data_IF_829787747632
#
_entry.id   IF_829787747632
#
_cell.length_a   1.000
_cell.length_b   1.000
_cell.length_c   1.000
_cell.angle_alpha   90.00
_cell.angle_beta   90.00
_cell.angle_gamma   90.00
#
_symmetry.space_group_name_H-M   'P 1'
#
loop_
_entity.id
_entity.type
_entity.pdbx_description
1 polymer ?
#
# COMPACT_ATOMS: atom_id res chain seq x y z
N UNK A 1 -16.08 10.86 -4.25
CA UNK A 1 -16.27 10.57 -3.16
C UNK A 1 -15.17 11.52 -2.22
N UNK A 2 -14.67 12.64 -1.51
CA UNK A 2 -13.61 13.12 -0.92
C UNK A 2 -13.19 12.61 0.44
N UNK A 3 -12.48 12.68 0.82
CA UNK A 3 -11.45 12.05 2.18
C UNK A 3 -10.89 13.46 2.53
N UNK A 4 -10.65 13.70 3.73
CA UNK A 4 -9.98 14.75 4.05
C UNK A 4 -9.13 13.90 5.34
N UNK A 5 -7.24 13.91 4.83
CA UNK A 5 -6.36 13.29 6.34
C UNK A 5 -5.73 14.74 7.20
N UNK A 6 -6.76 15.27 8.17
CA UNK A 6 -5.84 15.83 9.05
C UNK A 6 -4.83 15.73 10.10
N UNK A 7 -3.72 16.13 9.43
CA UNK A 7 -2.04 16.25 9.91
C UNK A 7 -1.71 17.61 10.14
N UNK A 8 -2.56 18.68 10.36
CA UNK A 8 -2.32 20.03 10.79
C UNK A 8 -1.82 20.58 9.13
N UNK A 9 -0.65 20.71 9.35
CA UNK A 9 0.25 21.89 8.55
C UNK A 9 0.59 20.63 7.12
N UNK A 10 0.30 19.06 7.49
CA UNK A 10 0.17 18.05 6.29
C UNK A 10 -0.49 17.51 5.86
N UNK A 11 -1.72 18.00 5.94
CA UNK A 11 -3.30 17.69 5.76
C UNK A 11 -3.39 17.95 3.87
N UNK A 12 -4.32 16.93 4.05
CA UNK A 12 -4.29 16.84 2.20
C UNK A 12 -5.98 16.05 1.99
N UNK A 13 -5.98 16.25 0.87
CA UNK A 13 -7.33 15.87 0.83
C UNK A 13 -6.90 14.43 -0.56
N UNK A 14 -8.03 13.53 -0.51
CA UNK A 14 -8.09 12.31 -1.23
C UNK A 14 -9.45 12.26 -2.10
N UNK A 15 -9.48 12.18 -3.41
CA UNK A 15 -10.82 12.22 -4.40
C UNK A 15 -10.41 10.66 -5.40
N UNK A 16 -11.72 10.13 -4.61
CA UNK A 16 -12.24 8.74 -5.33
C UNK A 16 -13.40 8.80 -6.22
N UNK A 17 -13.04 8.52 -7.72
CA UNK A 17 -13.84 9.16 -8.30
C UNK A 17 -13.50 8.62 -9.81
N UNK A 18 -14.80 7.67 -10.57
CA UNK A 18 -14.35 7.52 -11.79
C UNK A 18 -13.56 8.45 -13.41
N UNK A 19 -13.15 8.17 -13.94
CA UNK A 19 -12.46 9.59 -14.81
C UNK A 19 -11.56 10.22 -14.28
N UNK A 20 -11.45 10.53 -13.19
CA UNK A 20 -11.08 12.05 -12.58
C UNK A 20 -9.83 11.75 -13.21
N UNK A 21 -8.79 10.92 -13.68
CA UNK A 21 -7.54 11.54 -14.57
C UNK A 21 -7.95 12.67 -15.84
N UNK A 22 -9.43 12.41 -16.32
CA UNK A 22 -9.72 13.39 -17.21
C UNK A 22 -9.93 14.69 -16.57
N UNK A 23 -9.76 15.22 -15.79
CA UNK A 23 -10.02 16.41 -14.79
C UNK A 23 -8.76 16.47 -14.04
N UNK A 24 -7.77 15.77 -13.77
CA UNK A 24 -6.24 16.18 -13.01
C UNK A 24 -6.30 17.51 -12.89
N UNK A 25 -5.66 18.44 -13.95
CA UNK A 25 -5.81 19.65 -13.95
C UNK A 25 -6.59 20.74 -13.13
N UNK A 26 -8.16 20.17 -13.35
CA UNK A 26 -8.67 21.23 -12.01
C UNK A 26 -8.57 20.89 -10.66
N UNK A 27 -8.02 19.50 -10.12
CA UNK A 27 -7.94 18.99 -9.20
C UNK A 27 -6.19 19.87 -8.29
N UNK A 28 -5.66 19.85 -9.51
CA UNK A 28 -4.07 20.07 -8.99
C UNK A 28 -4.29 21.56 -8.95
N UNK A 29 -4.75 22.65 -9.52
CA UNK A 29 -4.92 23.98 -9.59
C UNK A 29 -6.04 24.21 -7.87
N UNK A 30 -6.03 23.15 -7.06
CA UNK A 30 -6.67 23.55 -5.62
C UNK A 30 -5.41 23.51 -4.64
N UNK A 31 -4.35 22.97 -5.30
CA UNK A 31 -3.59 22.95 -4.28
C UNK A 31 -1.79 23.24 -4.95
N UNK A 32 -1.98 23.89 -6.29
CA UNK A 32 -0.85 23.92 -7.24
C UNK A 32 -1.19 25.21 -8.03
N UNK A 33 -0.12 26.68 -7.67
CA UNK A 33 -1.03 27.38 -8.72
C UNK A 33 0.37 28.21 -9.64
N UNK A 34 1.71 27.01 -9.39
CA UNK A 34 3.25 27.48 -10.14
C UNK A 34 3.30 26.99 -11.53
N UNK A 35 4.22 26.96 -11.93
CA UNK A 35 3.84 26.69 -13.54
C UNK A 35 4.99 24.98 -13.98
N UNK A 36 5.37 24.51 -13.03
CA UNK A 36 6.09 23.28 -13.79
C UNK A 36 5.86 22.12 -12.81
N UNK A 37 5.46 21.15 -13.70
CA UNK A 37 4.88 20.00 -13.43
C UNK A 37 6.17 19.05 -13.72
N UNK A 38 6.60 17.67 -12.86
CA UNK A 38 7.12 16.61 -13.22
C UNK A 38 6.47 15.58 -13.25
N UNK A 39 5.80 14.81 -14.24
CA UNK A 39 4.98 13.66 -14.19
C UNK A 39 6.48 12.61 -14.26
N UNK A 40 6.19 11.64 -12.80
CA UNK A 40 7.59 10.51 -12.94
C UNK A 40 6.24 9.45 -12.81
N UNK A 41 6.70 8.87 -14.16
CA UNK A 41 5.83 7.05 -14.02
C UNK A 41 6.42 6.20 -14.79
N UNK A 42 6.53 4.91 -14.76
CA UNK A 42 7.09 3.84 -15.52
C UNK A 42 6.70 3.47 -17.08
N UNK A 43 6.93 2.82 -17.25
CA UNK A 43 7.18 1.96 -18.97
C UNK A 43 5.65 1.46 -19.28
N UNK A 44 4.92 0.63 -18.41
CA UNK A 44 3.76 0.06 -18.55
C UNK A 44 2.38 1.23 -18.39
N UNK A 45 2.54 2.10 -17.49
CA UNK A 45 1.57 3.11 -17.07
C UNK A 45 1.53 4.69 -17.77
N UNK A 46 2.61 4.79 -18.57
CA UNK A 46 2.69 6.13 -18.70
C UNK A 46 2.32 5.96 -20.44
N UNK A 47 1.95 4.87 -21.20
CA UNK A 47 1.27 4.53 -22.19
C UNK A 47 0.18 4.65 -22.28
N UNK A 48 -0.21 4.30 -21.25
CA UNK A 48 -1.74 3.86 -20.73
C UNK A 48 -2.58 5.29 -20.86
N UNK A 49 -2.01 6.15 -19.48
CA UNK A 49 -2.54 7.09 -18.75
C UNK A 49 -1.96 8.44 -18.68
N UNK A 50 -0.47 8.96 -19.34
CA UNK A 50 0.10 10.05 -19.75
C UNK A 50 -0.50 10.90 -20.13
N UNK A 51 -0.64 10.78 -21.29
CA UNK A 51 -1.23 11.39 -22.56
C UNK A 51 -2.57 12.27 -21.92
N UNK A 52 -3.41 11.13 -21.69
CA UNK A 52 -4.71 11.81 -20.81
C UNK A 52 -4.48 13.14 -19.84
N UNK A 53 -3.83 12.61 -18.66
CA UNK A 53 -3.26 13.78 -17.45
C UNK A 53 -2.23 15.14 -18.27
N UNK A 54 -1.25 14.64 -19.16
CA UNK A 54 -1.00 15.89 -19.93
C UNK A 54 -1.75 17.11 -20.70
N UNK A 55 -2.40 16.03 -21.21
CA UNK A 55 -3.55 17.82 -21.85
C UNK A 55 -4.62 18.28 -21.07
N UNK A 56 -4.49 17.22 -19.50
CA UNK A 56 -5.22 18.51 -18.70
C UNK A 56 -4.42 19.46 -18.16
N UNK A 57 -2.86 19.43 -18.32
CA UNK A 57 -2.18 20.27 -17.72
C UNK A 57 -1.77 20.95 -18.87
N UNK A 58 -1.76 21.16 -19.58
CA UNK A 58 -0.53 21.85 -20.94
C UNK A 58 -1.31 23.13 -21.79
N UNK A 59 -2.31 23.39 -21.08
CA UNK A 59 -2.64 24.49 -21.25
C UNK A 59 -2.24 25.94 -20.42
N UNK A 60 -1.97 25.11 -19.51
CA UNK A 60 -1.75 25.92 -17.92
C UNK A 60 -0.05 25.84 -17.29
N UNK A 61 0.48 24.52 -17.45
CA UNK A 61 1.98 23.96 -16.95
C UNK A 61 2.96 23.99 -18.03
N UNK A 62 3.62 24.46 -17.46
CA UNK A 62 5.07 23.17 -18.24
C UNK A 62 5.39 22.03 -17.74
N UNK A 63 4.88 21.34 -18.07
CA UNK A 63 4.96 20.08 -18.21
C UNK A 63 6.17 19.00 -18.74
N UNK A 64 6.55 18.12 -17.67
CA UNK A 64 7.65 17.14 -18.09
C UNK A 64 7.34 16.06 -17.53
N UNK A 65 7.95 14.78 -18.23
CA UNK A 65 7.81 13.29 -18.05
C UNK A 65 9.20 12.47 -18.03
N UNK A 66 9.39 12.46 -16.84
CA UNK A 66 10.11 11.16 -16.70
C UNK A 66 9.41 9.33 -16.51
N UNK A 67 9.79 9.05 -17.48
CA UNK A 67 9.41 7.23 -17.58
C UNK A 67 10.48 6.75 -17.34
N UNK A 68 10.01 5.85 -16.27
CA UNK A 68 11.26 4.50 -15.59
C UNK A 68 10.59 3.48 -16.11
N UNK A 69 11.81 2.41 -16.07
CA UNK A 69 11.46 0.93 -16.34
C UNK A 69 10.29 0.86 -14.90
N UNK A 70 9.75 -0.56 -15.22
CA UNK A 70 8.71 -0.71 -14.36
C UNK A 70 9.05 -2.28 -13.47
N UNK A 71 8.54 -2.42 -12.55
CA UNK A 71 8.46 -3.19 -11.65
C UNK A 71 9.44 -2.85 -10.54
N UNK A 72 9.43 -3.50 -9.09
CA UNK A 72 10.29 -3.60 -8.09
C UNK A 72 11.90 -3.06 -8.14
N UNK A 73 12.85 -3.64 -9.18
CA UNK A 73 13.76 -3.25 -9.17
C UNK A 73 14.38 -1.55 -9.22
N UNK A 74 12.90 -1.01 -10.20
CA UNK A 74 13.34 0.31 -10.12
C UNK A 74 12.99 1.28 -8.97
N UNK A 75 12.51 1.02 -7.70
CA UNK A 75 12.63 1.12 -6.74
C UNK A 75 13.67 1.16 -5.35
N UNK A 76 14.64 1.83 -6.06
CA UNK A 76 15.89 1.91 -5.98
C UNK A 76 16.76 3.24 -5.64
N UNK A 77 17.85 2.85 -5.00
CA UNK A 77 18.73 4.16 -4.52
C UNK A 77 19.17 4.36 -6.08
N UNK A 78 19.89 4.07 -6.51
CA UNK A 78 20.20 3.61 -8.15
C UNK A 78 19.17 4.80 -8.61
N UNK A 79 18.04 4.78 -8.68
CA UNK A 79 16.92 5.79 -9.38
C UNK A 79 16.82 7.19 -9.32
N UNK A 80 17.38 7.57 -7.55
CA UNK A 80 17.33 8.88 -7.08
C UNK A 80 17.95 9.54 -7.68
N UNK A 81 19.33 9.11 -8.47
CA UNK A 81 20.34 10.14 -9.52
C UNK A 81 19.39 10.37 -10.54
N UNK A 82 18.95 9.39 -11.31
CA UNK A 82 18.34 9.73 -12.93
C UNK A 82 16.97 11.09 -12.25
N UNK A 83 16.05 10.68 -11.35
CA UNK A 83 15.43 11.86 -11.28
C UNK A 83 15.35 13.10 -11.10
N UNK A 84 16.56 12.95 -9.94
CA UNK A 84 17.08 14.28 -9.69
C UNK A 84 18.04 15.32 -10.60
N UNK A 85 18.94 14.49 -11.82
CA UNK A 85 19.12 14.91 -13.48
C UNK A 85 17.97 15.56 -13.58
N UNK A 86 17.01 14.71 -13.86
CA UNK A 86 15.67 15.25 -14.85
C UNK A 86 15.45 16.36 -14.26
N UNK A 87 15.22 16.44 -13.07
CA UNK A 87 14.29 17.61 -11.94
C UNK A 87 15.46 18.84 -12.51
N UNK A 88 16.70 18.88 -12.36
CA UNK A 88 17.74 19.57 -12.50
C UNK A 88 17.96 20.43 -13.82
N UNK A 89 17.72 19.60 -14.84
CA UNK A 89 17.97 20.13 -16.28
C UNK A 89 16.59 20.70 -16.68
N UNK A 90 15.68 19.79 -16.50
CA UNK A 90 14.02 21.19 -16.28
C UNK A 90 14.22 22.44 -15.27
N UNK A 91 15.25 22.63 -14.19
CA UNK A 91 15.11 23.59 -13.91
C UNK A 91 14.28 23.63 -12.94
N UNK A 92 14.12 22.70 -11.75
CA UNK A 92 12.90 22.71 -10.75
C UNK A 92 13.26 22.96 -9.68
N UNK A 93 12.45 23.74 -9.16
CA UNK A 93 12.96 24.26 -7.50
C UNK A 93 11.90 24.35 -6.41
N UNK A 94 12.29 24.40 -5.47
CA UNK A 94 11.27 23.69 -4.53
C UNK A 94 9.79 24.11 -4.37
N UNK A 95 9.59 25.29 -5.26
CA UNK A 95 7.97 25.32 -5.38
C UNK A 95 7.00 24.77 -6.35
N UNK A 96 8.21 24.01 -7.02
CA UNK A 96 7.57 22.92 -8.23
C UNK A 96 7.32 22.10 -7.78
N UNK A 97 6.12 21.28 -8.70
CA UNK A 97 5.09 19.77 -8.11
C UNK A 97 6.16 18.72 -8.97
N UNK A 98 6.09 17.38 -8.46
CA UNK A 98 6.17 16.10 -8.56
C UNK A 98 4.84 15.69 -8.78
N UNK A 99 4.33 14.80 -10.26
CA UNK A 99 3.26 14.13 -9.87
C UNK A 99 3.74 12.37 -10.28
N UNK A 100 3.13 11.97 -9.02
CA UNK A 100 3.95 10.43 -9.09
C UNK A 100 2.39 9.89 -9.61
N UNK A 101 2.43 9.15 -11.07
CA UNK A 101 1.57 8.32 -11.60
C UNK A 101 2.08 7.00 -12.03
N UNK A 102 1.00 5.82 -10.96
CA UNK A 102 1.97 4.44 -11.21
C UNK A 102 1.28 3.85 -9.62
N UNK A 103 2.07 2.57 -10.05
CA UNK A 103 1.82 1.43 -8.41
C UNK A 103 2.39 2.43 -7.13
N UNK A 104 2.40 1.14 -6.34
CA UNK A 104 3.52 1.95 -5.39
C UNK A 104 4.88 1.80 -5.83
N UNK A 105 5.25 1.07 -6.34
CA UNK A 105 6.96 1.35 -6.99
C UNK A 105 6.95 2.79 -7.09
N UNK A 106 6.03 3.42 -7.85
CA UNK A 106 6.27 4.50 -8.38
C UNK A 106 6.09 5.97 -7.65
N UNK A 107 5.16 5.49 -6.73
CA UNK A 107 4.16 6.55 -5.50
C UNK A 107 5.97 6.66 -4.29
N UNK A 108 6.58 5.13 -4.06
CA UNK A 108 7.01 5.27 -2.51
C UNK A 108 8.55 6.08 -3.42
N UNK A 109 8.77 5.96 -4.85
CA UNK A 109 10.15 6.42 -5.42
C UNK A 109 10.00 7.93 -5.39
N UNK A 110 8.80 8.25 -6.51
CA UNK A 110 9.29 9.73 -6.95
C UNK A 110 8.83 10.43 -5.25
N UNK A 111 7.98 9.94 -4.57
CA UNK A 111 7.63 10.68 -3.17
C UNK A 111 8.93 11.29 -1.91
N UNK A 112 9.90 9.65 -2.15
CA UNK A 112 11.29 10.00 -1.34
C UNK A 112 11.80 11.20 -2.14
N UNK A 113 12.07 11.00 -3.84
CA UNK A 113 12.22 12.05 -4.69
C UNK A 113 12.25 13.06 -4.11
N UNK A 114 10.53 13.43 -3.54
CA UNK A 114 10.16 14.58 -3.53
C UNK A 114 10.51 15.40 -2.11
N UNK A 115 10.82 14.40 -0.97
CA UNK A 115 11.06 14.43 -0.10
C UNK A 115 12.72 14.93 0.49
N UNK A 116 13.46 14.45 -0.43
CA UNK A 116 14.83 15.07 -0.31
C UNK A 116 15.31 16.27 -1.83
N UNK A 117 14.24 16.34 -2.53
CA UNK A 117 15.26 16.87 -3.56
C UNK A 117 15.01 18.74 -3.03
N UNK A 118 15.92 19.28 -3.13
CA UNK A 118 15.75 20.73 -2.64
C UNK A 118 15.37 20.85 -1.20
N UNK A 119 15.37 19.21 -0.13
CA UNK A 119 14.87 19.25 1.20
C UNK A 119 13.70 19.14 1.31
N UNK A 120 12.37 19.19 0.06
CA UNK A 120 11.11 18.93 0.52
C UNK A 120 10.64 19.67 -1.16
N UNK A 121 10.00 18.92 -2.32
CA UNK A 121 9.27 19.53 -3.06
C UNK A 121 7.87 19.08 -3.15
N UNK A 122 6.64 19.93 -3.31
CA UNK A 122 5.10 19.28 -3.00
C UNK A 122 5.34 18.04 -4.51
N UNK A 123 4.69 17.14 -3.88
CA UNK A 123 3.76 15.86 -4.85
C UNK A 123 2.47 15.63 -4.70
N UNK A 124 2.58 15.06 -5.76
CA UNK A 124 1.20 14.25 -5.91
C UNK A 124 1.06 12.49 -6.02
N UNK A 125 0.00 12.20 -5.49
CA UNK A 125 -0.11 10.53 -5.76
C UNK A 125 -1.54 10.50 -6.59
N UNK A 126 -1.33 9.92 -8.05
CA UNK A 126 -2.22 8.99 -8.78
C UNK A 126 -1.88 7.22 -9.04
N UNK A 127 -2.42 7.02 -8.24
CA UNK A 127 -2.24 5.52 -7.70
C UNK A 127 -2.79 4.79 -8.93
N UNK A 128 -2.68 3.71 -9.59
CA UNK A 128 -2.66 2.70 -10.75
C UNK A 128 -2.78 1.63 -10.26
N UNK A 129 -2.71 0.81 -9.07
CA UNK A 129 -2.72 -0.35 -8.70
C UNK A 129 -3.77 -0.27 -7.74
N UNK A 130 -4.53 -1.40 -7.38
CA UNK A 130 -5.53 -1.63 -6.33
C UNK A 130 -4.82 -1.33 -4.88
N UNK A 131 -3.18 -2.13 -4.69
CA UNK A 131 -2.62 -1.83 -3.90
C UNK A 131 -1.93 -0.64 -3.41
N UNK A 132 -2.14 0.56 -4.14
CA UNK A 132 -1.25 1.90 -4.34
C UNK A 132 -3.00 2.44 -4.20
N UNK A 133 -3.76 2.41 -4.47
CA UNK A 133 -5.29 2.88 -4.30
C UNK A 133 -5.77 2.47 -2.94
N UNK A 134 -5.22 1.49 -2.45
CA UNK A 134 -6.58 1.39 -0.48
C UNK A 134 -5.53 1.36 0.04
N UNK A 135 -4.07 1.71 -0.08
CA UNK A 135 -3.08 1.83 0.92
C UNK A 135 -1.46 2.19 0.62
N UNK A 136 -0.70 2.18 -0.03
CA UNK A 136 0.29 2.60 -0.24
C UNK A 136 0.51 4.53 0.06
N UNK A 137 -0.76 4.61 -0.66
CA UNK A 137 -1.11 6.17 -1.87
C UNK A 137 -1.39 6.75 -0.04
N UNK A 138 -1.20 6.24 1.17
CA UNK A 138 -2.23 7.54 1.74
C UNK A 138 -1.03 6.96 3.43
N UNK A 139 -0.32 8.04 3.67
CA UNK A 139 0.12 8.15 5.31
C UNK A 139 1.34 8.23 5.15
N UNK A 140 2.18 8.88 3.74
CA UNK A 140 3.53 9.43 3.74
C UNK A 140 4.31 8.50 4.05
N UNK A 141 4.32 7.44 3.82
CA UNK A 141 5.49 6.36 4.11
C UNK A 141 6.45 6.24 2.24
N UNK A 142 7.32 6.81 2.24
CA UNK A 142 7.77 7.11 0.75
C UNK A 142 9.28 6.30 1.28
N UNK A 143 9.48 5.61 0.23
CA UNK A 143 11.04 4.63 0.37
C UNK A 143 11.65 4.18 -0.68
N UNK A 144 12.31 3.68 -0.91
CA UNK A 144 13.75 3.06 -1.63
C UNK A 144 14.13 1.69 -0.91
N UNK A 145 14.05 0.53 -1.34
CA UNK A 145 15.05 -0.82 -1.28
C UNK A 145 16.62 -0.30 -1.38
N UNK A 146 17.02 -1.27 -0.38
CA UNK A 146 18.56 -1.62 -0.43
C UNK A 146 18.77 -2.97 -0.86
N UNK A 147 19.73 -3.68 -0.85
CA UNK A 147 20.00 -4.91 -1.12
C UNK A 147 19.76 -5.58 0.06
N UNK A 148 20.03 -5.15 1.32
CA UNK A 148 19.53 -5.82 2.98
C UNK A 148 18.18 -6.07 3.05
N UNK A 149 17.12 -5.37 2.01
CA UNK A 149 15.81 -5.33 2.37
C UNK A 149 14.98 -3.81 1.71
N UNK A 150 13.91 -4.73 1.82
CA UNK A 150 12.65 -3.75 0.93
C UNK A 150 12.37 -2.26 2.09
N UNK A 151 12.44 -1.41 1.65
CA UNK A 151 11.25 0.17 2.42
C UNK A 151 12.90 0.44 3.11
N UNK A 152 14.19 0.10 3.16
CA UNK A 152 14.73 0.48 4.76
C UNK A 152 15.41 1.94 4.62
N UNK A 153 15.05 2.72 3.25
CA UNK A 153 15.78 3.95 3.63
C UNK A 153 14.11 4.63 2.75
N UNK A 154 13.70 5.92 3.64
CA UNK A 154 12.55 6.96 3.26
C UNK A 154 12.66 7.41 4.39
N UNK A 155 11.29 8.19 4.32
CA UNK A 155 10.85 9.71 4.77
C UNK A 155 9.34 9.10 4.96
N UNK A 156 8.77 10.20 6.32
CA UNK A 156 7.39 10.02 6.16
C UNK A 156 7.06 11.85 5.65
N UNK A 157 6.98 11.15 4.80
CA UNK A 157 6.21 12.73 3.74
C UNK A 157 5.01 12.68 2.77
N UNK A 158 4.03 13.35 3.47
CA UNK A 158 2.76 13.34 3.02
C UNK A 158 2.67 14.32 1.77
N UNK A 159 1.56 13.94 0.90
CA UNK A 159 1.48 14.19 -0.70
C UNK A 159 0.73 15.48 -0.50
N UNK A 160 0.37 16.39 -1.07
CA UNK A 160 -0.34 17.54 -1.15
C UNK A 160 -1.88 16.76 -1.51
N UNK A 161 -1.84 15.67 -2.62
CA UNK A 161 -3.06 15.71 -2.73
C UNK A 161 -3.18 14.11 -3.40
N UNK A 162 -3.96 13.27 -3.40
CA UNK A 162 -4.06 12.23 -3.60
C UNK A 162 -5.17 11.92 -4.92
N UNK A 163 -5.49 11.09 -5.95
CA UNK A 163 -6.52 11.25 -6.92
C UNK A 163 -6.73 9.66 -7.18
N UNK A 164 -7.94 8.82 -7.11
CA UNK A 164 -8.36 7.93 -7.22
C UNK A 164 -8.75 7.53 -8.06
N UNK A 165 -8.62 6.78 -9.83
CA UNK A 165 -9.50 6.73 -10.09
C UNK A 165 -9.94 4.97 -10.42
N UNK A 166 -10.61 4.46 -9.89
CA UNK A 166 -11.10 2.85 -9.84
C UNK A 166 -11.08 2.06 -11.32
N UNK A 167 -11.40 3.07 -12.25
CA UNK A 167 -11.59 2.40 -13.92
C UNK A 167 -10.03 2.14 -14.03
N UNK A 168 -8.59 2.47 -13.72
CA UNK A 168 -7.55 2.49 -14.15
C UNK A 168 -7.19 0.76 -14.18
N UNK A 169 -7.92 0.41 -12.67
CA UNK A 169 -8.02 -0.92 -12.33
C UNK A 169 -8.30 -2.19 -13.62
N UNK A 170 -8.90 -2.07 -14.74
CA UNK A 170 -9.79 -2.23 -15.43
C UNK A 170 -8.43 -3.33 -16.53
N UNK A 171 -7.14 -2.15 -16.56
CA UNK A 171 -6.33 -2.23 -17.33
C UNK A 171 -5.30 -3.21 -16.37
N UNK A 172 -5.30 -3.12 -15.17
CA UNK A 172 -4.11 -4.17 -14.66
C UNK A 172 -4.25 -5.21 -14.73
N UNK A 173 -3.62 -5.98 -14.91
CA UNK A 173 -3.46 -7.59 -14.39
C UNK A 173 -4.10 -7.92 -13.02
N UNK A 174 -4.59 -9.35 -13.47
CA UNK A 174 -5.40 -10.14 -12.45
C UNK A 174 -4.02 -10.65 -11.45
N UNK A 175 -2.58 -10.84 -11.22
CA UNK A 175 -2.04 -10.79 -10.23
C UNK A 175 -2.26 -9.91 -9.22
N UNK A 176 -1.92 -8.21 -10.14
CA UNK A 176 -1.70 -7.16 -9.41
C UNK A 176 -2.92 -6.64 -8.61
N UNK A 177 -4.53 -7.44 -8.84
CA UNK A 177 -5.94 -7.05 -8.73
C UNK A 177 -5.61 -8.03 -6.94
N UNK A 178 -5.39 -9.51 -7.31
CA UNK A 178 -5.15 -10.31 -6.13
C UNK A 178 -3.94 -9.28 -5.25
N UNK A 179 -2.95 -9.11 -5.29
CA UNK A 179 -2.07 -8.47 -4.63
C UNK A 179 -2.37 -7.35 -3.93
N UNK A 180 -3.79 -6.59 -4.36
CA UNK A 180 -4.27 -5.68 -3.87
C UNK A 180 -5.43 -6.09 -2.84
N UNK A 181 -5.92 -7.43 -3.37
CA UNK A 181 -6.79 -7.51 -2.28
C UNK A 181 -6.99 -8.42 -1.02
N UNK A 182 -5.33 -8.49 -0.73
CA UNK A 182 -5.05 -9.18 0.22
C UNK A 182 -5.19 -8.06 1.60
N UNK A 183 -4.83 -6.36 0.84
CA UNK A 183 -4.93 -5.64 2.02
C UNK A 183 -5.86 -5.23 1.79
N UNK A 184 -7.66 -5.37 0.90
CA UNK A 184 -8.56 -4.95 1.34
C UNK A 184 -9.29 -6.45 2.29
N UNK A 185 -9.18 -7.49 2.07
CA UNK A 185 -9.61 -8.31 3.13
C UNK A 185 -9.08 -7.63 4.82
N UNK A 186 -7.39 -7.55 4.44
CA UNK A 186 -7.36 -7.45 5.83
C UNK A 186 -7.82 -5.85 6.41
N UNK A 187 -8.17 -5.12 5.89
CA UNK A 187 -9.18 -3.89 6.34
C UNK A 187 -10.51 -4.57 7.06
N UNK A 188 -11.42 -5.04 5.85
CA UNK A 188 -12.28 -5.90 6.56
C UNK A 188 -11.94 -6.79 8.21
N UNK A 189 -10.85 -7.26 8.05
CA UNK A 189 -10.45 -7.83 9.23
C UNK A 189 -10.27 -7.71 10.34
N UNK A 190 -9.57 -6.44 10.03
CA UNK A 190 -9.07 -6.00 11.30
C UNK A 190 -9.87 -4.79 11.60
N UNK A 191 -10.79 -3.97 11.28
CA UNK A 191 -11.69 -2.88 11.57
C UNK A 191 -13.29 -2.99 10.96
N UNK A 192 -13.36 -3.56 9.78
CA UNK A 192 -14.75 -3.16 8.93
C UNK A 192 -15.37 -4.36 8.78
N UNK A 193 -16.16 -5.07 9.97
CA UNK A 193 -16.85 -6.29 9.84
C UNK A 193 -18.27 -5.98 8.52
N UNK A 194 -18.60 -5.41 7.77
CA UNK A 194 -19.36 -4.85 7.18
C UNK A 194 -19.02 -4.90 5.48
N UNK A 195 -17.42 -4.65 5.73
CA UNK A 195 -16.83 -4.96 4.49
C UNK A 195 -16.28 -5.48 4.31
N UNK A 196 -15.97 -6.74 5.20
CA UNK A 196 -15.73 -8.30 4.98
C UNK A 196 -16.85 -8.61 4.43
N UNK A 197 -18.01 -8.65 5.14
CA UNK A 197 -19.25 -9.19 4.97
C UNK A 197 -19.87 -8.94 3.17
N UNK A 198 -19.39 -7.35 2.90
CA UNK A 198 -19.50 -7.17 1.34
C UNK A 198 -18.98 -8.18 0.62
N UNK A 199 -17.36 -8.27 0.71
CA UNK A 199 -16.16 -8.97 0.13
C UNK A 199 -16.71 -10.58 0.14
N UNK A 200 -17.59 -11.27 1.14
CA UNK A 200 -18.08 -12.52 1.14
C UNK A 200 -19.67 -12.56 0.14
N UNK A 201 -20.07 -11.41 0.18
CA UNK A 201 -21.62 -11.51 -0.83
C UNK A 201 -20.79 -11.51 -2.05
N UNK A 202 -19.82 -11.62 -2.54
CA UNK A 202 -19.81 -11.50 -3.96
C UNK A 202 -19.29 -12.55 -4.07
N UNK A 203 -19.30 -12.92 -5.29
CA UNK A 203 -18.39 -14.16 -6.21
C UNK A 203 -16.77 -14.50 -6.96
N UNK A 204 -16.67 -12.97 -7.19
CA UNK A 204 -15.26 -13.02 -7.68
C UNK A 204 -14.94 -11.35 -7.58
N UNK A 205 -13.96 -10.66 -8.14
CA UNK A 205 -13.08 -9.51 -8.32
C UNK A 205 -14.53 -9.22 -9.71
N UNK A 206 -14.67 -9.56 -10.45
CA UNK A 206 -15.30 -8.87 -11.79
C UNK A 206 -16.53 -8.49 -11.14
N UNK A 207 -17.35 -9.38 -10.20
CA UNK A 207 -18.38 -8.98 -9.57
C UNK A 207 -18.74 -7.79 -8.50
N UNK A 208 -17.39 -7.85 -8.03
CA UNK A 208 -17.12 -6.69 -6.80
C UNK A 208 -16.84 -5.87 -7.49
N UNK A 209 -16.37 -5.31 -8.83
CA UNK A 209 -16.37 -4.29 -9.75
C UNK A 209 -17.61 -3.18 -9.52
N UNK A 210 -18.64 -3.45 -9.31
CA UNK A 210 -20.13 -2.79 -9.18
C UNK A 210 -19.77 -1.69 -8.02
N UNK A 211 -19.15 -2.74 -7.31
CA UNK A 211 -19.23 -2.00 -5.91
C UNK A 211 -17.51 -1.62 -5.09
N UNK A 212 -16.74 -1.45 -5.92
CA UNK A 212 -15.35 -1.17 -6.53
C UNK A 212 -14.77 0.23 -5.73
N UNK A 213 -15.69 1.42 -6.19
CA UNK A 213 -15.39 2.68 -5.56
C UNK A 213 -15.36 2.86 -4.23
N UNK A 214 -16.75 2.02 -3.67
CA UNK A 214 -17.16 2.18 -2.47
C UNK A 214 -16.12 1.33 -1.61
N UNK A 215 -15.53 0.29 -1.87
CA UNK A 215 -14.93 -0.70 -1.05
C UNK A 215 -13.22 0.38 -0.71
N UNK A 216 -12.77 0.72 -2.17
CA UNK A 216 -11.24 1.74 -2.04
C UNK A 216 -11.95 2.90 -1.06
N UNK A 217 -13.20 3.26 -0.73
CA UNK A 217 -13.06 4.52 0.03
C UNK A 217 -13.21 3.97 1.14
N UNK A 218 -14.18 2.73 1.52
CA UNK A 218 -14.18 1.90 3.08
C UNK A 218 -12.10 2.02 3.39
N UNK A 219 -11.29 1.18 2.33
CA UNK A 219 -10.02 1.19 3.15
C UNK A 219 -9.38 2.26 3.34
N UNK A 220 -9.42 3.17 1.96
CA UNK A 220 -8.77 4.44 2.45
C UNK A 220 -9.27 5.02 3.83
N UNK A 221 -10.36 5.24 3.86
CA UNK A 221 -11.34 6.34 5.41
C UNK A 221 -10.80 5.24 6.73
N UNK A 222 -10.50 3.92 6.56
CA UNK A 222 -9.66 3.66 7.80
C UNK A 222 -8.14 3.52 7.96
N UNK A 223 -7.42 3.43 6.60
CA UNK A 223 -6.35 4.27 6.76
C UNK A 223 -6.28 5.78 7.37
N UNK A 224 -6.86 6.22 6.60
CA UNK A 224 -6.91 7.85 7.12
C UNK A 224 -7.01 7.77 8.69
N UNK A 225 -7.99 7.49 9.16
CA UNK A 225 -8.33 7.47 10.64
C UNK A 225 -7.19 6.88 11.64
N UNK A 226 -6.64 5.89 11.12
CA UNK A 226 -5.38 5.29 11.47
C UNK A 226 -4.23 5.80 11.34
N UNK A 227 -3.90 7.01 10.41
CA UNK A 227 -3.06 8.02 10.00
C UNK A 227 -2.94 9.00 10.77
N UNK A 228 -4.14 9.82 10.96
CA UNK A 228 -4.39 10.82 11.95
C UNK A 228 -4.21 10.37 13.17
N UNK A 229 -4.41 9.07 13.64
CA UNK A 229 -4.30 8.73 15.03
C UNK A 229 -2.49 8.74 14.84
N UNK A 230 -2.01 8.12 14.05
CA UNK A 230 -0.86 7.65 14.79
C UNK A 230 0.02 7.53 13.17
N UNK A 231 0.42 8.94 12.72
CA UNK A 231 0.99 9.50 11.68
C UNK A 231 2.77 8.72 11.75
N UNK A 232 3.43 8.14 13.08
CA UNK A 232 4.80 8.01 12.63
C UNK A 232 4.71 6.45 13.04
N UNK A 233 3.90 6.09 12.99
CA UNK A 233 3.50 4.28 13.18
C UNK A 233 4.24 3.87 14.52
N UNK A 234 4.14 4.33 15.77
CA UNK A 234 4.50 4.14 17.18
C UNK A 234 3.27 3.45 17.92
N UNK A 235 2.03 3.31 17.76
CA UNK A 235 1.20 3.02 18.31
C UNK A 235 0.07 2.11 17.79
N UNK A 236 -0.96 2.93 17.44
CA UNK A 236 -2.01 2.14 16.75
C UNK A 236 -2.01 1.93 15.04
N UNK A 237 -1.00 2.53 14.85
CA UNK A 237 -0.75 2.39 12.99
C UNK A 237 -0.21 0.39 13.09
N UNK A 238 0.23 0.20 14.00
CA UNK A 238 0.37 -1.04 13.97
C UNK A 238 -0.59 -2.22 13.70
N UNK A 239 -2.03 -2.05 14.23
CA UNK A 239 -3.11 -2.87 13.61
C UNK A 239 -3.17 -2.94 12.20
N UNK A 240 -2.40 -2.09 11.61
CA UNK A 240 -2.35 -2.31 9.76
C UNK A 240 -1.50 -3.51 9.48
N UNK A 241 -0.52 -3.96 10.11
CA UNK A 241 0.36 -5.11 10.15
C UNK A 241 -0.16 -6.48 10.71
N UNK A 242 -1.78 -6.68 10.45
CA UNK A 242 -2.20 -7.94 10.76
C UNK A 242 -2.22 -9.32 9.64
N UNK A 243 -1.00 -9.91 9.70
CA UNK A 243 -0.95 -11.03 8.78
C UNK A 243 0.88 -10.88 8.53
N UNK A 244 1.15 -9.18 8.46
CA UNK A 244 2.54 -8.95 7.96
C UNK A 244 3.65 -9.87 8.62
N UNK A 245 3.37 -10.11 9.93
CA UNK A 245 4.75 -10.76 10.50
C UNK A 245 5.27 -12.32 9.81
N UNK A 246 4.30 -12.85 9.46
CA UNK A 246 4.44 -14.00 8.69
C UNK A 246 5.18 -13.46 6.85
N UNK A 247 4.07 -12.72 6.76
CA UNK A 247 4.51 -12.42 5.01
C UNK A 247 5.83 -11.87 4.72
N UNK A 248 6.09 -11.25 5.68
CA UNK A 248 7.49 -10.68 5.77
C UNK A 248 8.62 -11.54 5.88
N UNK A 249 8.44 -12.35 6.02
CA UNK A 249 9.05 -13.49 6.34
C UNK A 249 9.14 -14.84 5.58
N UNK A 250 8.10 -14.61 4.59
CA UNK A 250 7.89 -15.91 3.38
C UNK A 250 8.18 -14.88 2.24
N UNK A 251 7.37 -13.56 1.90
CA UNK A 251 8.61 -12.79 0.85
C UNK A 251 10.22 -12.87 1.12
N UNK A 252 10.91 -12.94 2.15
CA UNK A 252 11.92 -12.94 2.25
C UNK A 252 12.70 -13.86 2.28
N UNK A 253 12.35 -15.48 2.95
CA UNK A 253 12.49 -16.73 2.47
C UNK A 253 12.64 -17.23 0.72
N UNK A 254 11.40 -16.70 0.15
CA UNK A 254 11.77 -16.77 -1.29
C UNK A 254 12.12 -15.67 -1.92
N UNK A 255 13.17 -14.97 -1.70
CA UNK A 255 13.58 -13.44 -2.01
C UNK A 255 12.81 -12.34 -2.84
N UNK A 256 11.67 -12.63 -2.36
CA UNK A 256 10.66 -11.52 -2.88
C UNK A 256 10.32 -12.52 -4.46
N UNK A 257 10.58 -13.11 -4.82
CA UNK A 257 10.00 -13.81 -6.47
C UNK A 257 9.17 -14.39 -6.36
N UNK A 258 8.53 -15.63 -5.24
CA UNK A 258 7.64 -16.38 -5.33
C UNK A 258 5.91 -15.94 -4.77
N UNK A 259 5.87 -15.78 -3.96
CA UNK A 259 4.20 -14.78 -3.16
C UNK A 259 4.53 -13.58 -3.76
N UNK A 260 3.37 -12.62 -4.17
CA UNK A 260 3.27 -11.55 -4.11
C UNK A 260 3.22 -11.07 -2.30
N UNK A 261 3.21 -9.62 -2.54
CA UNK A 261 2.41 -9.07 -0.88
C UNK A 261 1.51 -9.47 -0.54
N UNK A 262 0.47 -9.12 -1.34
CA UNK A 262 -0.99 -9.63 -0.91
C UNK A 262 -1.04 -11.27 -0.77
N UNK A 263 -0.37 -11.80 -1.41
CA UNK A 263 -0.47 -13.47 -1.76
C UNK A 263 0.02 -13.86 0.20
N UNK A 264 0.90 -13.31 0.32
CA UNK A 264 1.94 -13.77 1.45
C UNK A 264 1.19 -12.88 2.61
N UNK A 265 0.54 -11.81 2.67
CA UNK A 265 -0.19 -10.95 3.77
C UNK A 265 -1.40 -12.31 3.88
N UNK A 266 -2.07 -12.45 3.14
CA UNK A 266 -3.39 -12.98 2.51
C UNK A 266 -2.56 -14.87 3.47
N UNK A 267 -1.44 -15.39 3.35
CA UNK A 267 -1.40 -16.84 4.26
C UNK A 267 -1.28 -16.33 5.35
N UNK A 268 -0.49 -15.35 5.94
CA UNK A 268 -0.32 -14.20 7.22
C UNK A 268 -1.53 -14.50 8.34
N UNK A 269 -2.26 -14.08 7.35
CA UNK A 269 -3.43 -13.44 8.06
C UNK A 269 -4.79 -14.79 8.26
N UNK A 270 -4.63 -15.62 7.80
CA UNK A 270 -5.42 -17.39 8.09
C UNK A 270 -4.12 -17.72 8.92
N UNK A 271 -3.05 -17.98 8.84
CA UNK A 271 -2.22 -18.55 9.99
C UNK A 271 -2.12 -18.56 11.09
N UNK A 272 -2.00 -16.49 11.22
CA UNK A 272 -1.92 -16.14 12.83
C UNK A 272 -3.31 -16.26 13.22
N UNK A 273 -4.54 -16.34 12.38
CA UNK A 273 -6.11 -16.62 12.99
C UNK A 273 -5.65 -18.22 13.66
N UNK A 274 -5.75 -18.88 12.57
CA UNK A 274 -5.82 -20.23 13.39
C UNK A 274 -4.92 -20.61 14.31
N UNK A 275 -3.67 -20.24 14.85
CA UNK A 275 -2.65 -20.42 15.95
C UNK A 275 -3.70 -19.47 16.76
N UNK A 276 -4.31 -18.13 16.99
CA UNK A 276 -4.44 -17.50 17.84
C UNK A 276 -6.52 -18.35 18.20
N UNK A 277 -6.81 -18.84 17.24
CA UNK A 277 -8.33 -19.80 17.27
C UNK A 277 -7.80 -20.73 18.54
N UNK A 278 -6.75 -21.74 18.14
CA UNK A 278 -6.28 -22.16 18.97
C UNK A 278 -5.63 -22.45 20.43
N UNK A 279 -5.43 -21.20 20.51
CA UNK A 279 -4.90 -20.45 22.13
C UNK A 279 -6.28 -20.09 22.58
N UNK A 280 -7.67 -20.28 22.10
CA UNK A 280 -8.81 -19.50 22.89
C UNK A 280 -8.91 -17.93 22.42
N UNK A 281 -7.65 -17.38 21.71
CA UNK A 281 -8.16 -15.62 22.52
C UNK A 281 -8.14 -15.10 20.88
N UNK A 282 -8.95 -15.60 19.72
CA UNK A 282 -9.82 -15.21 18.77
C UNK A 282 -11.08 -15.88 18.97
N UNK A 283 -12.43 -15.55 18.29
CA UNK A 283 -13.41 -16.64 18.75
C UNK A 283 -13.78 -17.54 17.54
N UNK A 284 -13.46 -18.44 17.65
CA UNK A 284 -13.67 -20.04 17.05
C UNK A 284 -14.17 -19.93 15.35
N UNK A 285 -13.60 -20.07 14.34
CA UNK A 285 -14.24 -19.91 12.99
C UNK A 285 -13.76 -18.90 12.17
N UNK A 286 -13.23 -17.65 12.61
CA UNK A 286 -12.73 -16.97 11.85
C UNK A 286 -11.57 -16.77 11.06
N UNK A 287 -10.59 -18.02 11.25
CA UNK A 287 -10.00 -18.55 10.16
C UNK A 287 -10.46 -19.26 8.74
N UNK A 288 -12.09 -19.74 8.93
CA UNK A 288 -12.54 -20.36 8.26
C UNK A 288 -13.33 -19.28 7.45
N UNK A 289 -13.79 -18.37 8.15
CA UNK A 289 -14.17 -17.25 7.41
C UNK A 289 -13.35 -16.44 5.94
N UNK A 290 -12.02 -16.09 6.86
CA UNK A 290 -10.82 -15.77 6.47
C UNK A 290 -10.18 -16.44 4.82
N UNK A 291 -10.48 -17.68 5.19
CA UNK A 291 -10.48 -18.85 4.16
C UNK A 291 -11.30 -18.75 3.12
N UNK A 292 -12.29 -18.58 3.11
CA UNK A 292 -13.40 -18.60 2.06
C UNK A 292 -13.24 -17.36 1.67
N UNK A 293 -13.31 -16.15 2.34
CA UNK A 293 -13.03 -14.87 1.21
C UNK A 293 -11.73 -14.81 0.04
N UNK A 294 -10.61 -15.56 1.12
CA UNK A 294 -9.70 -15.61 0.32
C UNK A 294 -9.55 -16.33 -0.75
N UNK A 295 -10.62 -17.69 -0.98
CA UNK A 295 -10.99 -18.19 -2.16
C UNK A 295 -11.49 -17.90 -3.13
N UNK A 296 -12.58 -16.81 -2.91
CA UNK A 296 -13.32 -16.22 -3.56
C UNK A 296 -12.54 -14.96 -4.66
N UNK A 297 -11.77 -14.61 -3.90
CA UNK A 297 -10.48 -13.89 -4.71
C UNK A 297 -9.44 -14.30 -5.23
N UNK A 298 -9.39 -15.63 -5.43
CA UNK A 298 -7.95 -16.23 -6.10
C UNK A 298 -6.82 -16.31 -4.86
N UNK A 299 -6.63 -15.88 -3.67
CA UNK A 299 -5.69 -15.98 -2.62
C UNK A 299 -5.16 -16.95 -1.92
N UNK A 300 -3.95 -17.58 -1.61
CA UNK A 300 -3.74 -18.43 -1.17
C UNK A 300 -3.74 -18.25 0.21
N UNK A 301 -4.03 -19.23 1.12
CA UNK A 301 -4.23 -19.47 2.70
C UNK A 301 -3.30 -20.43 3.34
N UNK A 302 -2.04 -20.81 2.15
CA UNK A 302 -1.29 -21.74 2.66
C UNK A 302 -0.10 -21.62 1.94
N UNK A 303 1.42 -21.62 2.01
CA UNK A 303 2.58 -21.94 1.19
C UNK A 303 3.53 -23.59 1.44
N UNK A 304 4.45 -23.65 0.86
CA UNK A 304 5.37 -25.01 1.18
C UNK A 304 6.01 -24.57 2.17
N UNK A 305 6.09 -23.96 3.01
CA UNK A 305 7.05 -23.93 4.34
C UNK A 305 6.08 -24.39 5.45
N UNK A 306 7.11 -24.66 6.55
CA UNK A 306 6.81 -24.95 8.00
C UNK A 306 7.00 -23.77 8.66
N UNK A 307 6.09 -23.75 9.87
CA UNK A 307 6.16 -22.66 10.58
C UNK A 307 7.82 -22.33 10.85
N UNK A 308 8.94 -23.60 11.42
CA UNK A 308 9.98 -23.43 12.09
C UNK A 308 11.35 -22.55 10.72
N UNK A 309 10.71 -23.07 9.75
CA UNK A 309 11.43 -22.30 8.77
C UNK A 309 11.85 -21.02 8.42
N UNK A 310 10.25 -20.51 9.18
CA UNK A 310 10.12 -19.00 9.59
C UNK A 310 10.68 -18.29 10.58
N UNK A 311 11.25 -19.44 11.52
CA UNK A 311 11.19 -18.22 13.05
C UNK A 311 12.82 -17.58 13.00
N UNK A 312 13.99 -18.10 12.31
CA UNK A 312 15.07 -17.55 12.24
C UNK A 312 15.00 -15.63 11.58
N UNK A 313 14.04 -15.49 10.82
CA UNK A 313 13.53 -14.64 10.44
C UNK A 313 12.72 -13.97 10.91
N UNK A 314 11.87 -14.16 11.77
CA UNK A 314 11.00 -13.52 13.13
C UNK A 314 11.85 -13.25 13.60
N UNK A 315 13.00 -13.89 14.31
CA UNK A 315 13.77 -13.71 15.67
C UNK A 315 14.61 -12.66 15.42
N UNK A 316 15.24 -12.54 13.77
CA UNK A 316 15.82 -11.33 13.92
C UNK A 316 15.16 -10.14 13.42
N UNK A 317 13.73 -9.78 13.28
CA UNK A 317 12.76 -8.73 13.83
C UNK A 317 12.61 -8.32 14.32
N UNK A 318 12.05 -9.32 15.84
CA UNK A 318 12.17 -9.13 17.14
C UNK A 318 13.78 -8.42 17.64
N UNK A 319 14.63 -8.62 17.38
CA UNK A 319 15.87 -7.77 17.74
C UNK A 319 16.19 -6.61 17.00
N UNK A 320 15.26 -6.47 15.82
CA UNK A 320 15.42 -4.19 15.19
C UNK A 320 14.62 -4.01 16.10
N UNK A 321 13.26 -4.53 16.79
CA UNK A 321 12.36 -3.97 17.39
C UNK A 321 12.91 -3.69 18.87
N UNK A 322 13.71 -3.98 19.56
CA UNK A 322 14.40 -3.71 20.92
C UNK A 322 13.65 -4.68 21.61
N UNK A 323 13.52 -6.35 21.02
CA UNK A 323 13.48 -7.62 21.82
C UNK A 323 11.94 -8.20 22.34
N UNK A 324 11.01 -7.12 22.25
CA UNK A 324 9.63 -7.21 21.98
C UNK A 324 9.15 -7.72 20.43
N UNK A 325 8.58 -8.70 20.53
CA UNK A 325 7.42 -9.24 19.33
C UNK A 325 6.19 -8.68 19.89
N UNK A 326 5.29 -8.26 18.74
CA UNK A 326 3.54 -7.82 19.00
C UNK A 326 3.27 -8.62 17.20
N UNK A 327 2.42 -9.54 17.90
CA UNK A 327 1.44 -9.74 16.70
C UNK A 327 0.02 -8.79 16.91
N UNK A 328 -0.48 -8.88 15.29
CA UNK A 328 -1.49 -8.42 15.89
C UNK A 328 -2.99 -9.83 15.70
N UNK A 329 -3.46 -9.74 16.19
CA UNK A 329 -4.67 -10.54 16.64
C UNK A 329 -6.50 -10.19 16.33
N UNK A 330 -6.99 -10.91 16.03
CA UNK A 330 -8.41 -10.89 16.27
C UNK A 330 -9.05 -11.01 16.73
N UNK A 331 -9.94 -10.09 17.85
CA UNK A 331 -11.13 -10.45 18.50
C UNK A 331 -12.15 -11.68 17.56
N UNK A 332 -12.50 -10.99 17.08
CA UNK A 332 -13.80 -11.31 15.12
C UNK A 332 -12.89 -10.75 14.85
N UNK A 333 -13.86 -10.93 13.13
CA UNK A 333 -13.61 -9.71 12.51
C UNK A 333 -14.12 -8.32 12.18
N UNK A 334 -13.51 -7.71 12.11
CA UNK A 334 -13.88 -6.02 12.33
C UNK A 334 -13.03 -5.67 13.55
N UNK A 335 -12.68 -6.81 14.50
CA UNK A 335 -12.08 -5.92 15.76
C UNK A 335 -10.81 -6.64 16.13
N UNK A 336 -9.70 -5.93 15.80
CA UNK A 336 -8.24 -6.45 16.06
C UNK A 336 -7.75 -5.79 17.43
N UNK A 337 -6.35 -6.07 17.82
CA UNK A 337 -5.96 -6.09 18.74
C UNK A 337 -4.23 -6.32 18.60
N UNK A 338 -3.00 -5.49 19.75
CA UNK A 338 -2.15 -6.19 19.33
C UNK A 338 -1.29 -7.18 20.62
N UNK A 339 -1.02 -8.08 20.31
CA UNK A 339 -0.95 -8.91 21.68
C UNK A 339 0.61 -9.17 21.53
N UNK A 340 1.49 -9.07 22.79
CA UNK A 340 2.57 -9.05 22.98
C UNK A 340 3.10 -10.69 23.35
N UNK A 341 4.07 -11.04 22.29
CA UNK A 341 4.50 -12.25 22.62
C UNK A 341 6.01 -12.68 22.68
N UNK A 342 6.30 -14.33 21.94
CA UNK A 342 7.66 -14.58 21.50
C UNK A 342 7.76 -15.07 20.59
N UNK A 343 8.71 -15.89 19.96
CA UNK A 343 8.42 -16.71 18.97
C UNK A 343 8.30 -18.34 19.43
N UNK A 344 8.15 -18.35 20.58
CA UNK A 344 6.80 -19.40 21.02
C UNK A 344 6.10 -19.40 20.54
N UNK A 345 5.15 -18.52 20.26
CA UNK A 345 4.08 -18.74 19.55
C UNK A 345 3.80 -18.97 18.71
N UNK A 346 4.78 -18.92 17.41
CA UNK A 346 4.94 -19.89 16.18
C UNK A 346 5.04 -21.39 16.12
N UNK A 347 6.50 -21.50 17.39
CA UNK A 347 7.18 -22.68 17.38
C UNK A 347 6.32 -23.66 18.04
N UNK A 348 5.20 -23.59 18.82
CA UNK A 348 4.40 -24.44 19.86
C UNK A 348 3.32 -24.80 19.13
N UNK A 349 2.84 -24.38 17.82
CA UNK A 349 2.12 -24.37 17.26
C UNK A 349 2.53 -24.90 15.38
N UNK A 350 3.56 -25.14 15.59
CA UNK A 350 4.62 -25.96 13.98
C UNK A 350 3.99 -26.69 13.21
N UNK A 351 3.52 -25.76 11.92
CA UNK A 351 2.63 -26.88 10.92
C UNK A 351 3.35 -25.93 9.29
N UNK A 352 2.85 -26.26 8.43
CA UNK A 352 2.56 -26.27 7.22
C UNK A 352 2.00 -24.44 6.87
N UNK A 353 2.58 -23.61 6.57
CA UNK A 353 2.18 -22.19 6.48
C UNK A 353 1.54 -22.00 5.50
#
# INVERSE_FOLDING_TARGET
MELYVDLGAHSYSIYIENNILKDTGSYIEKVYSRKKIMIISDDNVFPLYGDTIVKTLEDKYEVHSLILPHGEPTKSFQSLPKIYSALLEARFSRSDLIIALGGGVIGDLAGFAAASFLRGIKFIQIPTSLLAQVDSSVGGKVAVDLPEGKNLVGAFYQPALVLIDPLVLNTLPERYINDGMGEVIKYGCIWDADLFKNLEAHTSFEDLKKDLTEVIYRCVDIKRIVVEHDQFDTGERMLLNFGHTLAHTIEQHYHYTRESHGEAVAIGMYQITKIAEEMELTKPGEAEHIRKVLDIYGLPHKCDLMLHDLIGAIALDKKNLGGKLNVVLLKEIGKSYTYPTTTEFFTEHDRMV
#
